data_IF_775533280951
#
_entry.id   IF_775533280951
#
_cell.length_a   1.000
_cell.length_b   1.000
_cell.length_c   1.000
_cell.angle_alpha   90.00
_cell.angle_beta   90.00
_cell.angle_gamma   90.00
#
_symmetry.space_group_name_H-M   'P 1'
#
loop_
_entity.id
_entity.type
_entity.pdbx_description
1 polymer ?
#
# COMPACT_ATOMS: atom_id res chain seq x y z
N UNK A 1 25.13 5.87 -3.00
CA UNK A 1 24.64 5.25 -3.91
C UNK A 1 22.91 5.06 -3.20
N UNK A 2 22.02 4.94 -3.91
CA UNK A 2 20.36 5.28 -3.52
C UNK A 2 20.32 3.79 -3.29
N UNK A 3 19.23 3.19 -1.82
CA UNK A 3 19.42 1.61 -1.99
C UNK A 3 17.92 2.03 -2.89
N UNK A 4 17.66 0.98 -3.90
CA UNK A 4 16.34 0.30 -3.97
C UNK A 4 15.46 0.24 -2.84
N UNK A 5 14.22 1.03 -2.79
CA UNK A 5 12.92 0.23 -1.78
C UNK A 5 12.31 -0.54 -3.00
N UNK A 6 12.01 -1.48 -1.49
CA UNK A 6 11.07 -2.30 -1.69
C UNK A 6 9.68 -2.48 -1.63
N UNK A 7 8.93 -2.59 -2.50
CA UNK A 7 7.53 -2.59 -2.14
C UNK A 7 6.31 -3.71 -2.02
N UNK A 8 5.45 -4.33 -1.26
CA UNK A 8 5.05 -5.74 -1.42
C UNK A 8 3.91 -4.95 -2.12
N UNK A 9 3.29 -5.90 -2.91
CA UNK A 9 1.72 -5.33 -3.65
C UNK A 9 1.51 -6.79 -3.09
N UNK A 10 -0.03 -6.42 -2.43
CA UNK A 10 -0.87 -7.99 -2.01
C UNK A 10 -2.33 -7.48 -2.83
N UNK A 11 -2.80 -8.42 -3.48
CA UNK A 11 -4.19 -8.63 -4.32
C UNK A 11 -4.51 -9.98 -4.86
N UNK A 12 -5.89 -10.27 -4.34
CA UNK A 12 -6.32 -11.76 -5.10
C UNK A 12 -6.49 -11.56 -6.46
N UNK A 13 -6.50 -10.63 -7.13
CA UNK A 13 -6.50 -10.29 -8.65
C UNK A 13 -5.45 -9.88 -8.93
N UNK A 14 -4.87 -10.99 -10.18
CA UNK A 14 -3.62 -11.30 -10.59
C UNK A 14 -3.66 -10.00 -11.64
N UNK A 15 -4.40 -9.94 -12.07
CA UNK A 15 -4.45 -8.78 -13.34
C UNK A 15 -3.74 -7.61 -12.85
N UNK A 16 -4.10 -6.84 -10.82
CA UNK A 16 -4.03 -6.22 -10.89
C UNK A 16 -2.51 -5.97 -9.79
N UNK A 17 -1.92 -7.23 -9.97
CA UNK A 17 -0.70 -7.31 -9.28
C UNK A 17 0.44 -7.34 -10.31
N UNK A 18 0.18 -7.65 -11.17
CA UNK A 18 0.66 -7.87 -12.72
C UNK A 18 1.31 -6.08 -13.70
N UNK A 19 -0.27 -5.18 -13.68
CA UNK A 19 -0.02 -4.05 -13.85
C UNK A 19 0.85 -2.88 -12.90
N UNK A 20 0.34 -3.64 -11.18
CA UNK A 20 1.21 -2.67 -10.64
C UNK A 20 2.45 -2.58 -10.61
N UNK A 21 2.86 -4.04 -10.26
CA UNK A 21 4.07 -4.44 -10.09
C UNK A 21 5.69 -4.08 -11.35
N UNK A 22 4.48 -4.12 -13.12
CA UNK A 22 5.28 -3.25 -14.02
C UNK A 22 5.43 -1.69 -13.52
N UNK A 23 4.45 -1.40 -13.42
CA UNK A 23 4.61 -0.06 -13.03
C UNK A 23 5.66 0.64 -12.00
N UNK A 24 5.47 0.09 -10.86
CA UNK A 24 6.54 0.44 -9.71
C UNK A 24 7.60 -0.31 -10.29
N UNK A 25 8.62 -1.24 -10.97
CA UNK A 25 9.11 -1.90 -11.43
C UNK A 25 10.09 -0.94 -12.12
N UNK A 26 9.35 -0.69 -13.41
CA UNK A 26 9.96 0.49 -14.49
C UNK A 26 10.77 1.68 -13.51
N UNK A 27 9.35 1.93 -12.47
CA UNK A 27 9.73 3.35 -11.90
C UNK A 27 11.29 3.20 -11.03
N UNK A 28 11.67 1.94 -10.86
CA UNK A 28 12.88 1.77 -10.23
C UNK A 28 12.62 0.68 -8.75
N UNK A 29 11.77 0.80 -8.58
CA UNK A 29 11.37 0.02 -6.93
C UNK A 29 11.41 -1.72 -7.26
N UNK A 30 12.17 -2.25 -6.71
CA UNK A 30 11.82 -3.46 -6.29
C UNK A 30 10.63 -4.17 -5.75
N UNK A 31 10.17 -5.29 -6.20
CA UNK A 31 8.74 -5.46 -6.08
C UNK A 31 8.30 -6.91 -5.76
N UNK A 32 7.95 -7.32 -4.70
CA UNK A 32 7.38 -8.33 -4.14
C UNK A 32 5.70 -8.44 -4.32
N UNK A 33 5.22 -9.80 -4.63
CA UNK A 33 4.04 -9.78 -4.72
C UNK A 33 3.37 -10.87 -3.63
N UNK A 34 2.18 -11.22 -3.55
CA UNK A 34 1.57 -11.47 -2.56
C UNK A 34 -0.04 -11.87 -3.40
N UNK A 35 -0.63 -13.23 -2.70
CA UNK A 35 -2.15 -13.14 -3.83
C UNK A 35 -3.05 -13.34 -2.86
N UNK A 36 -2.45 -13.52 -1.48
CA UNK A 36 -3.59 -13.83 -0.20
C UNK A 36 -2.77 -12.80 0.82
N UNK A 37 -3.51 -12.84 2.24
CA UNK A 37 -3.07 -12.05 3.13
C UNK A 37 -2.52 -12.77 3.89
N UNK A 38 -2.48 -14.19 3.99
CA UNK A 38 -1.21 -14.72 4.80
C UNK A 38 0.26 -14.88 4.03
N UNK A 39 0.36 -15.12 2.91
CA UNK A 39 1.03 -14.76 1.77
C UNK A 39 1.89 -13.74 1.97
N UNK A 40 1.29 -12.55 2.14
CA UNK A 40 1.28 -11.10 2.31
C UNK A 40 2.04 -11.13 3.73
N UNK A 41 1.79 -11.51 4.81
CA UNK A 41 2.23 -11.65 6.32
C UNK A 41 3.30 -11.91 6.22
N UNK A 42 3.49 -13.46 5.63
CA UNK A 42 5.16 -14.28 5.66
C UNK A 42 6.03 -12.84 4.76
N UNK A 43 5.53 -13.00 3.22
CA UNK A 43 6.41 -11.88 2.71
C UNK A 43 6.80 -10.58 3.38
N UNK A 44 6.15 -9.88 4.45
CA UNK A 44 6.24 -8.70 4.78
C UNK A 44 7.84 -9.00 6.20
N UNK A 45 7.23 -10.19 6.64
CA UNK A 45 8.34 -10.63 7.48
C UNK A 45 9.57 -10.96 7.32
N UNK A 46 9.65 -11.43 5.91
CA UNK A 46 10.32 -11.97 5.45
C UNK A 46 11.36 -10.85 4.71
N UNK A 47 10.85 -10.01 3.61
CA UNK A 47 11.29 -9.15 3.07
C UNK A 47 11.50 -7.72 3.90
N UNK A 48 10.88 -7.32 4.74
CA UNK A 48 10.54 -6.51 5.60
C UNK A 48 10.28 -5.00 4.60
N UNK A 49 9.89 -4.61 3.51
CA UNK A 49 9.31 -3.74 2.81
C UNK A 49 9.48 -2.06 3.23
N UNK A 50 9.61 -1.62 2.00
CA UNK A 50 9.92 -0.08 2.51
C UNK A 50 7.99 0.66 2.67
N UNK A 51 7.39 -0.02 1.93
CA UNK A 51 6.10 -0.12 1.71
C UNK A 51 5.08 -1.16 1.04
N UNK A 52 3.89 -1.16 1.83
CA UNK A 52 3.03 -2.42 0.99
C UNK A 52 1.81 -1.57 0.89
N UNK A 53 1.59 -2.10 -0.31
CA UNK A 53 0.39 -1.93 -1.24
C UNK A 53 -0.94 -3.05 -0.97
N UNK A 54 -1.39 -2.79 0.00
CA UNK A 54 -2.43 -3.92 -0.06
C UNK A 54 -3.93 -3.74 -0.20
N UNK A 55 -4.96 -5.13 -1.21
CA UNK A 55 -6.00 -5.06 -1.20
C UNK A 55 -6.76 -5.33 -0.09
N UNK A 56 -7.86 -4.72 0.48
CA UNK A 56 -8.94 -4.90 1.24
C UNK A 56 -9.00 -6.11 1.96
N UNK A 57 -10.27 -6.87 0.74
CA UNK A 57 -10.67 -8.09 0.72
C UNK A 57 -9.83 -8.99 0.15
N UNK A 58 -9.42 -9.77 0.93
CA UNK A 58 -8.32 -10.86 0.44
C UNK A 58 -8.56 -12.22 0.99
N UNK A 59 -8.65 -13.58 0.36
CA UNK A 59 -8.66 -14.29 1.28
C UNK A 59 -7.60 -14.70 2.32
N UNK A 60 -8.33 -15.39 3.25
CA UNK A 60 -7.23 -15.97 4.45
C UNK A 60 -7.08 -14.93 5.58
N UNK A 61 -7.10 -13.49 4.98
CA UNK A 61 -6.50 -12.29 6.06
C UNK A 61 -6.82 -11.15 5.22
N UNK A 62 -7.74 -10.70 5.66
CA UNK A 62 -8.11 -9.35 5.14
C UNK A 62 -6.83 -8.40 4.78
N UNK A 63 -6.64 -6.81 4.52
CA UNK A 63 -5.96 -6.12 4.29
C UNK A 63 -5.93 -5.47 5.65
N UNK A 64 -6.78 -4.88 6.04
CA UNK A 64 -6.76 -4.66 7.33
C UNK A 64 -6.10 -5.40 8.56
N UNK A 65 -6.73 -7.21 8.41
CA UNK A 65 -6.33 -7.48 9.59
C UNK A 65 -4.43 -7.58 9.34
N UNK A 66 -4.08 -7.81 8.22
CA UNK A 66 -2.65 -7.74 7.84
C UNK A 66 -1.62 -6.89 8.55
N UNK A 67 -2.45 -5.56 7.91
CA UNK A 67 -2.29 -4.13 9.12
C UNK A 67 -1.89 -4.18 10.16
N UNK A 68 -3.02 -4.92 10.80
CA UNK A 68 -3.07 -5.14 12.10
C UNK A 68 -2.08 -6.09 13.18
N UNK A 69 -1.70 -7.04 12.05
CA UNK A 69 -0.71 -7.96 12.86
C UNK A 69 0.73 -7.76 12.70
N UNK A 70 0.68 -6.65 11.42
CA UNK A 70 2.09 -6.43 11.28
C UNK A 70 1.94 -5.08 12.74
N UNK A 71 1.52 -4.42 12.62
CA UNK A 71 1.88 -3.31 13.68
C UNK A 71 1.84 -3.86 15.02
N UNK A 72 1.17 -5.33 15.66
CA UNK A 72 1.49 -5.57 16.55
C UNK A 72 2.48 -6.46 16.95
N UNK A 73 3.42 -6.97 15.73
CA UNK A 73 4.52 -7.90 15.99
C UNK A 73 5.57 -6.57 16.19
N UNK A 74 6.23 -7.01 17.55
CA UNK A 74 7.49 -5.78 17.83
C UNK A 74 8.54 -5.97 17.19
N UNK A 75 8.97 -7.14 16.38
CA UNK A 75 10.47 -7.36 15.27
C UNK A 75 10.00 -6.86 14.46
N UNK A 76 8.64 -5.89 13.86
CA UNK A 76 8.72 -5.38 12.78
C UNK A 76 8.80 -3.91 12.86
N UNK A 77 9.47 -3.30 12.09
CA UNK A 77 9.49 -1.48 11.68
C UNK A 77 8.16 -1.49 11.49
N UNK A 78 7.97 0.12 11.90
CA UNK A 78 6.44 0.68 11.44
C UNK A 78 6.84 0.74 9.85
N UNK A 79 5.88 0.23 8.82
CA UNK A 79 5.68 0.15 7.80
C UNK A 79 4.55 0.94 6.90
N UNK A 80 4.83 1.90 6.41
CA UNK A 80 3.78 2.83 5.63
C UNK A 80 2.46 2.12 4.74
N UNK A 81 1.50 1.86 4.76
CA UNK A 81 0.76 1.06 3.98
C UNK A 81 -0.30 2.23 2.99
N UNK A 82 -0.65 1.83 2.12
CA UNK A 82 -1.66 2.11 1.03
C UNK A 82 -2.65 1.20 0.86
N UNK A 83 -3.70 1.47 1.33
CA UNK A 83 -4.63 0.40 1.13
C UNK A 83 -5.75 0.70 -0.25
N UNK A 84 -5.71 -0.44 -0.93
CA UNK A 84 -6.70 -0.32 -2.10
C UNK A 84 -7.85 -1.03 -1.51
N UNK A 85 -9.07 -0.15 -2.19
CA UNK A 85 -10.49 -0.83 -1.60
C UNK A 85 -11.66 -0.63 -2.74
N UNK A 86 -13.07 -1.16 -3.19
CA UNK A 86 -14.03 -1.22 -3.64
C UNK A 86 -14.20 0.30 -2.96
N UNK A 87 -15.36 0.36 -4.34
CA UNK A 87 -15.52 2.10 -4.50
C UNK A 87 -16.79 2.26 -3.40
N UNK A 88 -16.36 3.19 -2.64
CA UNK A 88 -17.65 3.34 -1.44
C UNK A 88 -17.20 3.01 -0.28
N UNK A 89 -16.25 2.17 -0.12
CA UNK A 89 -15.90 1.38 1.06
C UNK A 89 -15.39 2.40 2.36
N UNK A 90 -15.48 2.23 3.26
CA UNK A 90 -14.93 3.19 4.14
C UNK A 90 -14.63 2.58 5.44
N UNK A 91 -13.23 3.16 6.41
CA UNK A 91 -12.73 2.39 7.22
C UNK A 91 -13.14 3.67 8.52
N UNK A 92 -13.03 3.01 9.33
CA UNK A 92 -13.33 4.02 10.99
C UNK A 92 -11.92 4.16 11.09
N UNK A 93 -12.09 6.00 11.49
CA UNK A 93 -10.62 6.34 11.89
C UNK A 93 -9.64 5.88 13.03
N UNK A 94 -10.18 5.17 13.86
CA UNK A 94 -9.69 3.76 14.65
C UNK A 94 -8.89 2.47 13.80
N UNK A 95 -9.62 2.13 13.00
CA UNK A 95 -8.90 1.50 11.86
C UNK A 95 -7.53 1.79 11.34
N UNK A 96 -8.05 3.20 10.81
CA UNK A 96 -6.39 3.53 10.29
C UNK A 96 -5.13 4.24 11.27
N UNK A 97 -5.56 4.50 12.52
CA UNK A 97 -4.84 4.68 13.58
C UNK A 97 -3.94 3.80 13.87
N UNK A 98 -4.44 2.38 14.06
CA UNK A 98 -4.17 1.17 14.35
C UNK A 98 -3.32 0.11 13.76
N UNK A 99 -3.66 0.54 12.36
CA UNK A 99 -3.04 0.19 11.23
C UNK A 99 -1.90 0.17 10.17
N UNK A 100 -1.28 1.29 10.61
CA UNK A 100 -0.15 2.32 9.80
C UNK A 100 -0.82 2.62 8.66
N UNK A 101 -2.17 2.85 8.00
CA UNK A 101 -2.64 3.26 6.37
C UNK A 101 -2.82 4.82 6.69
N UNK A 102 -1.74 4.93 5.76
CA UNK A 102 -1.39 6.60 4.90
C UNK A 102 -1.95 7.33 3.99
N UNK A 103 -2.59 6.27 3.12
CA UNK A 103 -3.78 6.68 2.15
C UNK A 103 -4.62 5.52 1.61
N UNK A 104 -5.23 5.79 0.88
CA UNK A 104 -6.70 4.91 0.26
C UNK A 104 -6.79 5.22 -1.20
N UNK A 105 -6.90 4.39 -2.34
CA UNK A 105 -7.18 4.70 -3.24
C UNK A 105 -8.47 3.40 -3.53
N UNK A 106 -9.21 4.17 -4.33
CA UNK A 106 -10.52 3.12 -4.51
C UNK A 106 -10.67 2.68 -5.89
N UNK A 107 -10.84 1.56 -5.84
CA UNK A 107 -10.73 1.11 -7.40
C UNK A 107 -12.53 1.48 -8.05
N UNK A 108 -11.64 1.56 -9.57
CA UNK A 108 -10.63 1.63 -9.86
C UNK A 108 -9.66 2.38 -10.06
N UNK A 109 -8.31 2.63 -10.53
CA UNK A 109 -7.46 3.73 -9.92
C UNK A 109 -6.31 3.72 -11.39
N UNK A 110 -5.70 4.64 -11.32
CA UNK A 110 -4.87 4.63 -12.40
C UNK A 110 -3.41 4.36 -12.18
N UNK A 111 -2.74 3.46 -12.80
CA UNK A 111 -1.37 3.23 -12.54
C UNK A 111 -0.83 4.59 -12.15
N UNK A 112 -0.76 5.52 -12.82
CA UNK A 112 0.01 7.12 -12.76
C UNK A 112 -0.31 7.13 -11.43
N UNK A 113 -1.70 7.27 -10.89
CA UNK A 113 -2.25 8.02 -9.97
C UNK A 113 -1.39 6.83 -8.47
N UNK A 114 -1.34 5.91 -8.56
CA UNK A 114 -1.26 5.03 -7.84
C UNK A 114 0.54 5.40 -7.33
N UNK A 115 1.39 5.21 -8.75
CA UNK A 115 2.55 5.74 -8.42
C UNK A 115 3.49 7.20 -8.41
N UNK A 116 2.43 8.05 -7.85
CA UNK A 116 2.72 9.40 -7.52
C UNK A 116 2.16 9.42 -5.94
N UNK A 117 1.27 8.52 -5.44
CA UNK A 117 1.08 8.27 -3.90
C UNK A 117 2.19 7.55 -3.51
N UNK A 118 2.85 6.53 -4.56
CA UNK A 118 3.86 5.80 -3.62
C UNK A 118 5.09 6.63 -3.42
N UNK A 119 5.52 7.71 -4.75
CA UNK A 119 6.86 8.57 -4.59
C UNK A 119 5.94 9.35 -3.38
N UNK A 120 5.07 9.57 -3.26
CA UNK A 120 4.71 10.71 -2.00
C UNK A 120 4.72 10.22 -0.82
N UNK A 121 4.04 8.96 -0.48
CA UNK A 121 4.41 8.18 1.00
C UNK A 121 5.99 8.36 1.57
N UNK A 122 6.85 7.26 0.25
CA UNK A 122 7.89 7.11 0.67
C UNK A 122 8.79 8.37 0.56
N UNK A 123 8.77 9.55 0.04
CA UNK A 123 9.46 11.17 0.22
C UNK A 123 9.02 11.59 1.72
N UNK A 124 7.88 11.44 2.13
CA UNK A 124 7.35 11.89 3.40
C UNK A 124 8.14 10.72 4.51
N UNK A 125 8.07 9.94 4.19
CA UNK A 125 8.79 8.47 5.38
C UNK A 125 10.30 8.88 5.26
N UNK A 126 11.24 8.89 4.10
CA UNK A 126 12.32 9.15 3.88
C UNK A 126 13.28 10.13 4.53
N UNK A 127 12.47 11.15 4.77
CA UNK A 127 12.59 12.27 5.02
C UNK A 127 13.02 12.46 6.69
N UNK A 128 12.59 11.16 6.99
CA UNK A 128 13.15 10.82 8.74
C UNK A 128 12.59 12.05 9.76
N UNK A 129 11.49 12.72 9.40
CA UNK A 129 11.62 13.50 10.18
C UNK A 129 11.17 13.80 11.43
N UNK A 130 11.20 13.82 11.88
CA UNK A 130 10.57 14.24 13.43
C UNK A 130 9.35 14.68 13.58
N UNK A 131 9.11 15.08 12.33
CA UNK A 131 7.41 15.51 12.29
C UNK A 131 6.84 14.43 11.62
N UNK A 132 5.65 14.52 12.79
CA UNK A 132 4.52 14.02 12.39
C UNK A 132 3.94 14.03 10.89
N UNK A 133 3.35 13.32 9.86
CA UNK A 133 3.31 13.54 8.78
C UNK A 133 1.22 13.59 9.04
N UNK A 134 1.32 14.82 8.68
CA UNK A 134 -0.15 14.95 8.58
C UNK A 134 -0.87 14.44 7.41
N UNK A 135 -1.30 13.00 7.73
CA UNK A 135 -1.37 12.15 6.47
C UNK A 135 -3.65 12.39 6.31
N UNK A 136 -3.62 13.12 5.69
CA UNK A 136 -5.10 13.45 5.34
C UNK A 136 -5.14 12.90 4.39
N UNK A 137 -6.18 11.78 4.24
CA UNK A 137 -6.56 11.07 3.26
C UNK A 137 -7.50 12.35 2.13
N UNK A 138 -6.49 13.03 1.46
CA UNK A 138 -6.75 13.78 0.34
C UNK A 138 -8.17 13.12 -0.60
N UNK A 139 -8.83 13.61 -0.77
CA UNK A 139 -10.71 12.89 -1.98
C UNK A 139 -9.76 12.88 -3.09
N UNK A 140 -8.54 13.65 -3.68
CA UNK A 140 -8.72 13.86 -4.61
C UNK A 140 -7.66 12.48 -5.43
N UNK A 141 -7.66 11.94 -4.07
CA UNK A 141 -6.38 10.87 -4.37
C UNK A 141 -7.27 9.56 -4.73
N UNK A 142 -8.76 9.66 -4.48
CA UNK A 142 -9.18 8.24 -4.10
C UNK A 142 -10.33 8.57 -5.80
N UNK A 143 -9.45 9.09 -7.10
CA UNK A 143 -9.52 8.36 -8.22
C UNK A 143 -11.06 8.94 -8.65
N UNK A 144 -10.98 10.25 -8.97
CA UNK A 144 -12.25 10.75 -9.28
C UNK A 144 -12.15 11.35 -10.69
N UNK A 145 -11.28 11.79 -10.78
CA UNK A 145 -10.95 11.51 -12.49
C UNK A 145 -10.65 10.53 -13.56
N UNK A 146 -11.62 9.46 -14.59
CA UNK A 146 -11.31 9.11 -14.88
C UNK A 146 -9.94 8.47 -16.25
N UNK A 147 -9.26 8.07 -15.69
CA UNK A 147 -8.33 8.00 -16.51
C UNK A 147 -7.92 7.01 -17.57
N UNK A 148 -7.91 6.79 -18.98
CA UNK A 148 -7.93 5.65 -19.25
C UNK A 148 -7.28 4.20 -19.11
N UNK A 149 -6.21 4.37 -18.06
CA UNK A 149 -5.64 3.23 -17.91
C UNK A 149 -6.09 2.65 -16.55
N UNK A 150 -7.30 3.31 -16.37
CA UNK A 150 -7.70 2.69 -15.12
C UNK A 150 -7.74 1.19 -14.66
N UNK A 151 -7.49 0.32 -13.85
CA UNK A 151 -7.06 -0.96 -13.60
C UNK A 151 -8.22 -0.71 -12.11
#
# INVERSE_FOLDING_TARGET
MTQQKTILVADDESHILHVVSLKLRNAGYRVVTAHDGQEALEAAQQERPDLIITDYHMPQLSGLELCRRLKQDASMPAIPVIMLTARGYHLEPQDTEQSGILRMLSKPFSPRQLLATVNEVLEANGKGGGGEPHLTLKPELFGDEPEREAI
#
